data_IF_211155081487
#
_entry.id   IF_211155081487
#
_cell.length_a   1.000
_cell.length_b   1.000
_cell.length_c   1.000
_cell.angle_alpha   90.00
_cell.angle_beta   90.00
_cell.angle_gamma   90.00
#
_symmetry.space_group_name_H-M   'P 1'
#
loop_
_entity.id
_entity.type
_entity.pdbx_description
1 polymer ?
#
# COMPACT_ATOMS: atom_id res chain seq x y z
N UNK A 1 -11.44 -0.10 27.43
CA UNK A 1 -10.20 -1.13 26.70
C UNK A 1 -10.22 -2.15 27.12
N UNK A 2 -10.11 -3.16 26.39
CA UNK A 2 -9.97 -4.63 26.66
C UNK A 2 -8.71 -4.78 27.19
N UNK A 3 -7.99 -5.54 28.29
CA UNK A 3 -7.05 -6.23 28.92
C UNK A 3 -5.75 -6.72 27.82
N UNK A 4 -4.63 -6.43 27.92
CA UNK A 4 -3.55 -7.35 27.20
C UNK A 4 -3.68 -8.74 27.20
N UNK A 5 -4.45 -9.82 27.75
CA UNK A 5 -4.14 -10.91 27.44
C UNK A 5 -5.25 -11.18 26.18
N UNK A 6 -6.68 -10.60 26.69
CA UNK A 6 -7.71 -10.67 25.43
C UNK A 6 -8.13 -10.09 24.87
N UNK A 7 -6.80 -8.72 24.62
CA UNK A 7 -5.91 -7.83 23.42
C UNK A 7 -5.41 -9.33 22.74
N UNK A 8 -4.23 -9.73 23.00
CA UNK A 8 -3.23 -10.70 22.54
C UNK A 8 -4.12 -11.60 21.81
N UNK A 9 -5.51 -12.28 22.74
CA UNK A 9 -6.19 -13.60 22.11
C UNK A 9 -6.67 -13.24 20.99
N UNK A 10 -7.50 -12.45 20.95
CA UNK A 10 -8.68 -11.58 19.41
C UNK A 10 -7.21 -11.35 18.51
N UNK A 11 -5.78 -11.10 18.49
CA UNK A 11 -5.05 -11.01 17.77
C UNK A 11 -4.69 -12.41 17.06
N UNK A 12 -4.54 -13.05 17.97
CA UNK A 12 -3.66 -14.56 17.86
C UNK A 12 -4.75 -15.30 17.12
N UNK A 13 -5.99 -14.89 16.97
CA UNK A 13 -7.25 -16.03 16.96
C UNK A 13 -7.34 -15.32 15.42
N UNK A 14 -6.91 -14.33 14.79
CA UNK A 14 -7.00 -14.44 13.48
C UNK A 14 -6.52 -15.23 12.45
N UNK A 15 -5.50 -16.08 12.84
CA UNK A 15 -4.74 -16.95 11.59
C UNK A 15 -5.86 -18.14 12.07
N UNK A 16 -6.52 -18.31 13.03
CA UNK A 16 -7.49 -19.78 13.21
C UNK A 16 -8.95 -19.05 12.06
N UNK A 17 -8.90 -18.06 12.09
CA UNK A 17 -10.31 -17.75 11.87
C UNK A 17 -9.97 -17.21 10.10
N UNK A 18 -9.09 -16.85 9.92
CA UNK A 18 -8.28 -16.87 8.77
C UNK A 18 -7.99 -18.61 7.99
N UNK A 19 -8.08 -19.64 8.32
CA UNK A 19 -7.63 -20.97 8.34
C UNK A 19 -9.26 -21.46 8.11
N UNK A 20 -10.11 -21.56 8.88
CA UNK A 20 -11.61 -21.96 8.67
C UNK A 20 -12.47 -21.01 7.40
N UNK A 21 -11.75 -20.06 7.27
CA UNK A 21 -12.81 -19.29 6.24
C UNK A 21 -11.94 -19.49 4.96
N UNK A 22 -10.91 -20.33 4.57
CA UNK A 22 -10.58 -20.38 3.58
C UNK A 22 -10.81 -21.89 3.25
N UNK A 23 -10.58 -22.72 4.52
CA UNK A 23 -11.19 -24.24 4.41
C UNK A 23 -13.09 -23.78 3.91
N UNK A 24 -13.76 -23.14 4.32
CA UNK A 24 -14.97 -23.10 3.97
C UNK A 24 -14.82 -22.13 2.29
N UNK A 25 -13.99 -21.78 2.42
CA UNK A 25 -13.87 -21.45 0.42
C UNK A 25 -12.81 -21.69 -0.60
N UNK A 26 -13.02 -23.75 0.10
CA UNK A 26 -11.95 -24.55 -0.03
C UNK A 26 -10.85 -23.62 -1.08
N UNK A 27 -10.17 -22.85 -0.57
CA UNK A 27 -8.93 -22.07 -1.24
C UNK A 27 -7.56 -23.20 -0.96
N UNK A 28 -6.97 -23.47 -2.01
CA UNK A 28 -5.73 -24.62 -2.36
C UNK A 28 -4.89 -24.51 -0.58
N UNK A 29 -3.89 -25.63 -0.55
CA UNK A 29 -3.63 -25.70 0.54
C UNK A 29 -1.92 -24.94 0.63
N UNK A 30 -1.63 -24.33 -0.56
CA UNK A 30 -0.61 -23.55 -0.89
C UNK A 30 -0.93 -21.94 0.05
N UNK A 31 -2.42 -21.73 -0.31
CA UNK A 31 -2.74 -20.37 0.34
C UNK A 31 -2.98 -20.51 1.44
N UNK A 32 -3.66 -21.70 2.49
CA UNK A 32 -3.55 -21.64 4.01
C UNK A 32 -2.55 -21.87 4.25
N UNK A 33 -1.22 -22.39 3.58
CA UNK A 33 -0.26 -21.83 4.31
C UNK A 33 0.54 -20.82 4.64
N UNK A 34 0.12 -19.73 3.75
CA UNK A 34 0.46 -18.12 3.64
C UNK A 34 0.09 -17.65 5.11
N UNK A 35 -1.74 -18.50 5.21
CA UNK A 35 -2.78 -17.88 6.55
C UNK A 35 -2.16 -18.26 7.75
N UNK A 36 -1.36 -19.38 7.96
CA UNK A 36 -0.93 -20.33 8.69
C UNK A 36 0.38 -19.61 9.42
N UNK A 37 1.55 -19.70 8.24
CA UNK A 37 2.54 -19.26 8.67
C UNK A 37 3.28 -17.95 8.74
N UNK A 38 2.68 -16.89 8.33
CA UNK A 38 3.28 -15.51 8.24
C UNK A 38 3.36 -14.64 9.34
N UNK A 39 3.06 -15.30 10.53
CA UNK A 39 3.05 -14.92 11.83
C UNK A 39 4.10 -15.63 12.71
N UNK A 40 4.68 -16.74 11.98
CA UNK A 40 5.07 -17.93 12.54
C UNK A 40 4.68 -18.19 14.11
N UNK A 41 6.00 -18.50 14.84
CA UNK A 41 5.62 -18.13 16.47
C UNK A 41 6.02 -16.92 16.92
N UNK A 42 5.68 -16.09 16.22
CA UNK A 42 6.21 -14.17 17.28
C UNK A 42 5.65 -13.94 17.83
N UNK A 43 6.28 -13.23 18.85
CA UNK A 43 5.59 -12.56 19.69
C UNK A 43 4.88 -11.73 19.53
N UNK A 44 3.46 -11.57 20.33
CA UNK A 44 2.76 -10.30 20.55
C UNK A 44 3.07 -9.36 21.49
N UNK A 45 4.23 -8.63 21.21
CA UNK A 45 5.43 -8.04 21.80
C UNK A 45 4.45 -6.94 22.94
N UNK A 46 3.44 -5.66 22.33
CA UNK A 46 3.35 -5.20 22.75
C UNK A 46 2.27 -5.46 23.60
N UNK A 47 1.31 -6.19 23.54
CA UNK A 47 0.76 -6.83 24.55
C UNK A 47 1.69 -7.76 26.04
N UNK A 48 1.95 -8.44 25.37
CA UNK A 48 3.06 -8.81 26.73
C UNK A 48 3.73 -7.86 27.42
N UNK A 49 4.70 -6.90 26.99
CA UNK A 49 5.29 -5.59 27.84
C UNK A 49 4.31 -5.11 28.59
N UNK A 50 2.73 -5.07 27.87
CA UNK A 50 1.58 -4.71 28.63
C UNK A 50 1.24 -5.13 29.81
N UNK A 51 1.38 -6.78 29.35
CA UNK A 51 0.70 -7.50 30.83
C UNK A 51 1.90 -7.67 31.99
N UNK A 52 2.89 -7.46 31.34
CA UNK A 52 3.70 -7.16 32.07
C UNK A 52 4.43 -6.25 33.19
N UNK A 53 4.09 -5.22 32.94
CA UNK A 53 3.75 -3.66 33.20
C UNK A 53 2.59 -3.85 34.51
N UNK A 54 1.40 -4.85 34.27
CA UNK A 54 0.15 -4.77 34.85
C UNK A 54 0.53 -5.85 36.43
N UNK A 55 0.96 -7.08 35.86
CA UNK A 55 1.72 -8.32 36.88
C UNK A 55 2.63 -8.64 37.11
N UNK A 56 3.77 -7.52 36.70
CA UNK A 56 5.29 -7.75 36.98
C UNK A 56 5.48 -9.10 35.82
N UNK A 57 7.42 -9.16 35.51
CA UNK A 57 7.69 -9.85 34.43
C UNK A 57 7.86 -11.46 34.58
N UNK A 58 7.33 -11.72 35.96
CA UNK A 58 7.32 -13.07 36.64
C UNK A 58 6.05 -13.50 36.70
N UNK A 59 4.83 -12.59 36.60
CA UNK A 59 3.62 -12.76 36.52
C UNK A 59 2.37 -13.28 34.92
N UNK A 60 3.38 -12.75 34.03
CA UNK A 60 3.28 -13.28 32.88
C UNK A 60 4.08 -14.61 31.94
N UNK A 61 3.16 -15.40 31.61
CA UNK A 61 4.08 -16.29 30.72
C UNK A 61 3.61 -15.83 29.19
N UNK A 62 5.07 -15.90 28.66
CA UNK A 62 4.94 -15.41 27.31
C UNK A 62 4.39 -16.13 26.03
N UNK A 63 4.15 -17.89 26.58
CA UNK A 63 3.64 -18.33 25.50
C UNK A 63 1.98 -17.85 25.75
N UNK A 64 0.90 -17.30 26.07
CA UNK A 64 -0.33 -16.49 25.86
C UNK A 64 -0.13 -15.33 25.24
N UNK A 65 1.38 -15.06 24.46
CA UNK A 65 1.38 -14.37 23.81
C UNK A 65 1.95 -14.65 22.36
N UNK A 66 2.08 -15.53 22.03
CA UNK A 66 2.85 -16.32 20.87
C UNK A 66 2.03 -16.86 20.01
N UNK A 67 2.50 -16.68 18.69
CA UNK A 67 1.20 -17.06 18.05
C UNK A 67 1.47 -18.75 17.99
N UNK A 68 0.44 -19.53 17.57
CA UNK A 68 1.13 -21.35 17.72
C UNK A 68 1.79 -22.07 16.39
N UNK A 69 2.42 -21.00 15.48
CA UNK A 69 3.19 -21.43 14.14
C UNK A 69 2.03 -22.38 13.51
N UNK A 70 2.54 -23.29 12.64
CA UNK A 70 3.91 -23.59 11.77
C UNK A 70 4.94 -22.36 11.68
N UNK A 71 6.17 -22.16 11.93
CA UNK A 71 7.61 -21.37 11.07
C UNK A 71 6.90 -21.46 9.73
N UNK A 72 7.42 -20.53 8.84
CA UNK A 72 7.29 -20.47 7.34
C UNK A 72 8.46 -21.63 7.28
N UNK A 73 7.68 -22.53 6.32
CA UNK A 73 8.86 -23.53 5.79
C UNK A 73 8.81 -23.57 4.07
N UNK A 74 8.57 -22.38 3.74
CA UNK A 74 8.76 -22.10 2.02
C UNK A 74 9.48 -20.54 1.85
N UNK A 75 9.94 -20.53 1.05
CA UNK A 75 10.39 -19.36 0.47
C UNK A 75 9.83 -18.07 0.60
N UNK A 76 8.39 -18.56 0.22
CA UNK A 76 7.44 -17.48 0.12
C UNK A 76 6.72 -17.39 0.90
N UNK A 77 6.64 -18.22 2.23
CA UNK A 77 5.72 -18.04 3.14
C UNK A 77 6.76 -17.10 3.93
N UNK A 78 7.75 -17.60 3.96
CA UNK A 78 8.71 -16.69 4.57
C UNK A 78 9.19 -15.13 4.39
N UNK A 79 9.35 -15.03 2.84
CA UNK A 79 9.16 -14.00 2.13
C UNK A 79 7.60 -12.65 2.61
N UNK A 80 6.25 -13.45 2.56
CA UNK A 80 5.21 -13.02 3.27
C UNK A 80 5.59 -12.66 4.66
N UNK A 81 6.23 -13.63 5.53
CA UNK A 81 6.61 -12.87 6.79
C UNK A 81 7.05 -11.49 6.95
N UNK A 82 7.96 -11.54 6.30
CA UNK A 82 9.42 -10.70 5.90
C UNK A 82 8.73 -9.38 5.58
N UNK A 83 7.66 -9.59 4.64
CA UNK A 83 6.87 -7.93 4.02
C UNK A 83 6.09 -7.74 4.69
N UNK A 84 4.96 -8.05 5.50
CA UNK A 84 4.64 -7.93 6.58
C UNK A 84 5.02 -6.98 7.48
N UNK A 85 5.87 -7.69 8.38
CA UNK A 85 6.69 -7.29 9.26
C UNK A 85 7.16 -5.83 9.40
N UNK A 86 8.05 -5.60 7.74
CA UNK A 86 8.97 -4.42 7.39
C UNK A 86 7.39 -3.27 6.78
N UNK A 87 6.32 -3.44 6.56
CA UNK A 87 5.33 -2.45 6.00
C UNK A 87 4.91 -2.43 7.26
N UNK A 88 4.63 -3.70 8.51
CA UNK A 88 4.02 -2.71 9.63
C UNK A 88 4.91 -1.67 10.46
N UNK A 89 6.50 -2.40 10.32
CA UNK A 89 7.10 -1.49 11.31
C UNK A 89 7.31 0.33 10.26
N UNK A 90 7.34 0.02 9.42
CA UNK A 90 7.60 1.11 8.00
C UNK A 90 6.69 2.22 8.55
N UNK A 91 5.42 1.41 8.15
CA UNK A 91 3.84 2.31 8.56
C UNK A 91 4.25 3.11 9.35
N UNK A 92 4.27 1.99 10.83
CA UNK A 92 4.33 2.79 12.14
C UNK A 92 5.60 3.67 12.49
N UNK A 93 6.90 3.47 12.24
CA UNK A 93 7.99 4.68 12.38
C UNK A 93 7.76 5.90 11.19
N UNK A 94 7.40 5.83 10.39
CA UNK A 94 7.14 6.72 9.26
C UNK A 94 8.55 7.01 9.11
N UNK A 95 9.28 6.71 8.70
CA UNK A 95 11.16 6.85 8.22
C UNK A 95 10.82 8.16 6.88
N UNK A 96 11.40 8.79 6.56
CA UNK A 96 11.95 10.44 5.93
C UNK A 96 12.71 9.92 5.22
N UNK A 97 13.65 9.11 5.13
CA UNK A 97 14.92 9.28 4.03
C UNK A 97 14.83 7.42 3.92
N UNK A 98 15.67 7.33 3.21
CA UNK A 98 16.05 5.60 2.02
C UNK A 98 16.70 4.72 3.50
N UNK A 99 17.60 5.70 4.02
CA UNK A 99 18.29 4.87 4.99
C UNK A 99 17.89 4.81 6.17
N UNK A 100 16.70 5.50 6.56
CA UNK A 100 15.93 4.94 7.72
C UNK A 100 15.55 3.97 7.60
N UNK A 101 14.71 3.90 6.29
CA UNK A 101 13.87 2.69 5.44
C UNK A 101 14.57 1.48 5.99
N UNK A 102 16.32 1.67 5.12
CA UNK A 102 17.28 0.61 5.22
C UNK A 102 17.12 -0.20 6.69
N UNK A 103 17.55 1.02 7.55
CA UNK A 103 17.86 0.77 9.49
C UNK A 103 16.82 -0.29 9.38
N UNK A 104 15.11 -0.07 9.23
CA UNK A 104 14.39 -0.22 9.92
C UNK A 104 14.08 -1.74 9.17
N UNK A 105 14.04 -2.29 7.92
CA UNK A 105 14.31 -3.49 7.13
C UNK A 105 15.30 -4.16 7.88
N UNK A 106 16.68 -3.78 7.87
CA UNK A 106 17.52 -4.77 8.36
C UNK A 106 17.21 -4.93 9.83
N UNK A 107 16.62 -4.23 10.51
CA UNK A 107 16.15 -4.38 12.10
C UNK A 107 15.46 -5.78 12.33
N UNK A 108 14.19 -5.56 11.49
CA UNK A 108 13.28 -6.63 11.34
C UNK A 108 13.60 -7.67 10.63
N UNK A 109 14.64 -7.85 9.67
CA UNK A 109 15.22 -9.14 9.07
C UNK A 109 15.99 -9.56 10.52
N UNK A 110 16.69 -9.27 10.71
CA UNK A 110 18.05 -9.35 12.09
C UNK A 110 17.27 -10.26 12.84
N UNK A 111 15.77 -9.43 13.27
CA UNK A 111 15.32 -10.01 14.62
C UNK A 111 14.56 -11.26 14.28
N UNK A 112 13.51 -11.22 13.14
CA UNK A 112 13.69 -12.65 12.55
C UNK A 112 14.60 -13.60 12.60
N UNK A 113 15.56 -13.60 12.28
CA UNK A 113 16.60 -14.94 12.28
C UNK A 113 16.75 -14.57 13.74
N UNK A 114 16.95 -13.87 14.69
CA UNK A 114 18.10 -14.37 15.92
C UNK A 114 16.43 -14.92 16.95
N UNK A 115 15.23 -14.42 16.03
CA UNK A 115 14.05 -15.25 16.85
C UNK A 115 14.02 -16.63 16.24
N UNK A 116 14.58 -16.96 15.30
CA UNK A 116 14.75 -18.08 14.75
C UNK A 116 13.18 -18.66 13.94
N UNK A 117 12.62 -17.42 13.56
CA UNK A 117 11.50 -17.58 12.41
C UNK A 117 11.55 -18.10 10.99
N UNK A 118 13.60 -17.89 10.82
CA UNK A 118 13.13 -18.26 9.49
C UNK A 118 14.23 -19.83 9.49
N UNK A 119 13.66 -20.72 10.40
CA UNK A 119 14.97 -21.87 10.58
C UNK A 119 14.24 -22.92 10.25
N UNK A 120 12.98 -22.83 10.06
CA UNK A 120 12.31 -24.27 8.75
C UNK A 120 12.38 -23.69 7.25
N UNK A 121 12.82 -22.21 7.00
CA UNK A 121 12.77 -21.92 5.36
C UNK A 121 13.90 -21.99 4.96
N UNK A 122 13.93 -22.29 3.78
CA UNK A 122 15.18 -22.72 2.65
C UNK A 122 15.76 -21.23 2.12
N UNK A 123 15.67 -19.95 3.27
CA UNK A 123 15.93 -18.94 2.55
C UNK A 123 17.54 -18.60 3.04
N UNK A 124 18.46 -18.71 2.20
CA UNK A 124 20.09 -18.26 2.73
C UNK A 124 20.17 -16.77 3.09
N UNK A 125 21.23 -16.66 3.51
CA UNK A 125 21.89 -14.78 3.64
C UNK A 125 21.76 -14.17 2.52
N UNK A 126 22.11 -14.70 1.84
CA UNK A 126 22.19 -14.37 0.24
C UNK A 126 20.70 -13.98 -0.19
N UNK A 127 19.67 -14.95 -0.18
CA UNK A 127 18.24 -14.49 -0.54
C UNK A 127 17.75 -13.30 0.97
N UNK A 128 18.18 -13.43 1.75
CA UNK A 128 18.31 -12.02 2.65
C UNK A 128 18.66 -11.05 2.33
N UNK A 129 19.63 -10.48 1.74
CA UNK A 129 20.94 -8.92 1.53
C UNK A 129 19.38 -9.12 -0.11
N UNK A 130 19.50 -9.96 -0.72
CA UNK A 130 18.47 -9.54 -1.90
C UNK A 130 16.71 -8.75 -1.43
N UNK A 131 16.48 -9.62 -0.81
CA UNK A 131 15.09 -9.13 0.11
C UNK A 131 14.92 -7.94 0.64
N UNK A 132 16.10 -7.53 1.29
CA UNK A 132 16.16 -6.67 1.79
C UNK A 132 16.40 -5.25 0.81
N UNK A 133 17.18 -4.99 -0.12
CA UNK A 133 17.42 -4.35 -1.22
C UNK A 133 16.12 -4.12 -2.19
N UNK A 134 15.10 -5.52 -1.81
CA UNK A 134 13.70 -4.92 -2.65
C UNK A 134 13.03 -4.03 -2.03
N UNK A 135 12.77 -5.04 -0.80
CA UNK A 135 12.15 -4.08 0.12
C UNK A 135 12.45 -2.55 0.61
N UNK A 136 13.48 -2.24 0.88
CA UNK A 136 13.82 -0.48 0.88
C UNK A 136 13.15 0.02 -0.51
N UNK A 137 13.73 -0.89 -1.68
CA UNK A 137 13.19 -0.04 -2.95
C UNK A 137 11.34 0.19 -2.75
N UNK A 138 10.80 -1.00 -2.36
CA UNK A 138 9.30 -0.76 -2.57
C UNK A 138 8.57 -0.17 -1.74
N UNK A 139 9.27 0.07 -0.41
CA UNK A 139 8.64 1.06 0.80
C UNK A 139 8.74 1.95 0.82
N UNK A 140 10.01 2.80 -0.05
CA UNK A 140 10.06 4.18 -0.43
C UNK A 140 9.24 4.41 -1.03
N UNK A 141 8.76 3.92 -2.17
CA UNK A 141 7.92 4.26 -3.68
C UNK A 141 6.53 4.35 -2.89
N UNK A 142 6.02 2.90 -1.40
CA UNK A 142 4.50 3.61 -0.99
C UNK A 142 4.61 4.92 -0.35
N UNK A 143 5.73 5.00 0.66
CA UNK A 143 5.45 5.52 1.73
C UNK A 143 5.98 7.16 1.46
N UNK A 144 6.85 7.47 0.60
CA UNK A 144 6.86 8.57 -0.09
C UNK A 144 5.61 9.53 -0.94
N UNK A 145 5.10 10.31 -0.76
CA UNK A 145 4.06 11.24 -1.09
C UNK A 145 3.92 11.78 -2.78
N UNK A 146 3.33 10.98 -3.40
CA UNK A 146 3.12 11.05 -4.66
C UNK A 146 3.32 12.51 -5.59
N UNK A 147 3.91 12.74 -6.13
CA UNK A 147 4.47 14.35 -6.83
C UNK A 147 2.78 15.07 -7.03
N UNK A 148 2.64 15.80 -6.35
CA UNK A 148 1.34 17.23 -6.95
C UNK A 148 1.68 17.64 -8.43
N UNK A 149 0.91 17.19 -9.65
CA UNK A 149 1.42 18.18 -10.69
C UNK A 149 0.69 19.54 -10.20
N UNK A 150 1.29 20.29 -10.27
CA UNK A 150 1.14 22.05 -10.59
C UNK A 150 0.09 22.14 -11.14
N UNK A 151 -1.39 22.67 -10.84
CA UNK A 151 -2.10 23.10 -11.91
C UNK A 151 -1.76 24.55 -12.93
N UNK A 152 -1.27 24.38 -14.13
CA UNK A 152 -1.14 24.85 -14.25
C UNK A 152 -2.57 25.79 -15.05
N UNK A 153 -2.56 27.30 -13.63
CA UNK A 153 -3.28 28.28 -14.11
C UNK A 153 -3.68 29.27 -14.92
N UNK A 154 -4.35 28.45 -16.03
CA UNK A 154 -3.96 29.74 -17.53
C UNK A 154 -4.91 31.38 -16.77
N UNK A 155 -3.88 32.01 -16.63
CA UNK A 155 -4.97 33.38 -16.33
C UNK A 155 -5.48 33.91 -17.90
N UNK A 156 -6.61 34.51 -17.64
CA UNK A 156 -7.31 34.25 -19.05
C UNK A 156 -6.71 35.59 -19.56
N UNK A 157 -6.28 36.20 -20.41
CA UNK A 157 -5.67 36.52 -21.11
C UNK A 157 -6.95 38.15 -21.56
N UNK A 158 -7.49 39.02 -21.16
CA UNK A 158 -8.26 39.69 -21.65
C UNK A 158 -7.61 40.85 -22.64
N UNK A 159 -8.15 40.10 -24.07
CA UNK A 159 -7.66 41.22 -25.25
C UNK A 159 -8.64 42.11 -25.24
N UNK A 160 -8.43 42.92 -24.81
CA UNK A 160 -8.79 44.39 -25.72
C UNK A 160 -8.55 44.73 -26.80
N UNK A 161 -8.96 44.58 -28.18
CA UNK A 161 -9.03 45.48 -29.16
C UNK A 161 -10.26 46.26 -29.46
N UNK A 162 -9.64 47.32 -29.64
CA UNK A 162 -10.68 48.48 -30.15
C UNK A 162 -11.08 48.57 -31.37
N UNK A 163 -12.50 48.69 -30.97
CA UNK A 163 -13.91 48.84 -32.55
C UNK A 163 -13.03 49.98 -33.62
N UNK A 164 -13.56 49.91 -34.90
CA UNK A 164 -13.28 50.25 -36.18
C UNK A 164 -14.52 51.27 -36.07
N UNK A 165 -13.79 52.81 -36.41
CA UNK A 165 -14.83 53.88 -37.07
C UNK A 165 -15.41 53.48 -38.63
N UNK A 166 -16.79 53.61 -38.21
CA UNK A 166 -17.26 53.82 -39.58
C UNK A 166 -18.09 54.92 -40.28
N UNK A 167 -17.38 55.49 -41.37
CA UNK A 167 -17.74 56.74 -42.16
C UNK A 167 -18.87 56.26 -43.00
N UNK A 168 -20.36 57.30 -42.50
CA UNK A 168 -21.33 57.23 -43.30
C UNK A 168 -21.14 58.13 -44.80
N UNK A 169 -21.90 57.29 -45.80
CA UNK A 169 -22.55 58.55 -46.25
C UNK A 169 -24.04 57.71 -47.39
N UNK A 170 -24.03 58.25 -48.41
CA UNK A 170 -25.61 59.13 -48.15
C UNK A 170 -27.00 57.98 -48.79
N UNK A 171 -28.23 58.53 -48.20
CA UNK A 171 -30.07 58.16 -48.55
C UNK A 171 -29.96 58.28 -50.30
N UNK A 172 -30.79 56.95 -50.24
CA UNK A 172 -31.92 56.55 -51.11
C UNK A 172 -32.11 56.05 -52.46
N UNK A 173 -32.15 55.33 -53.00
CA UNK A 173 -33.70 54.55 -53.65
C UNK A 173 -33.45 53.20 -54.17
N UNK A 174 -35.25 53.06 -54.03
CA UNK A 174 -35.56 51.98 -54.63
C UNK A 174 -35.44 51.04 -55.96
N UNK A 175 -35.69 49.51 -55.99
CA UNK A 175 -36.00 48.60 -56.30
C UNK A 175 -35.80 47.62 -57.33
N UNK A 176 -36.64 46.48 -57.11
CA UNK A 176 -36.54 45.01 -57.07
C UNK A 176 -37.17 44.78 -59.11
N UNK A 177 -36.82 43.59 -59.72
CA UNK A 177 -36.74 42.25 -59.32
C UNK A 177 -36.07 41.10 -59.99
N UNK A 178 -36.16 40.16 -59.33
CA UNK A 178 -35.42 39.17 -60.20
C UNK A 178 -35.48 38.73 -61.27
N UNK A 179 -34.67 37.61 -62.38
CA UNK A 179 -35.09 35.97 -61.96
C UNK A 179 -33.85 35.06 -62.03
N UNK A 180 -34.25 34.02 -61.73
CA UNK A 180 -33.54 32.94 -61.75
C UNK A 180 -33.87 32.22 -63.38
N UNK A 181 -33.22 30.66 -63.22
CA UNK A 181 -32.72 29.59 -62.47
C UNK A 181 -31.78 28.88 -63.96
N UNK A 182 -30.62 28.18 -63.28
CA UNK A 182 -30.42 27.09 -64.01
C UNK A 182 -29.52 25.98 -63.09
N UNK A 183 -29.74 25.06 -62.38
CA UNK A 183 -29.62 23.45 -62.82
C UNK A 183 -28.19 22.68 -62.33
N UNK A 184 -28.43 21.91 -61.94
CA UNK A 184 -27.27 20.89 -62.02
C UNK A 184 -27.23 19.74 -62.56
N UNK A 185 -26.20 18.97 -63.14
CA UNK A 185 -26.72 17.48 -63.10
C UNK A 185 -25.74 16.57 -62.40
N UNK A 186 -26.07 15.21 -61.59
CA UNK A 186 -25.99 14.14 -61.55
C UNK A 186 -23.89 13.90 -60.39
N UNK A 187 -23.71 13.01 -59.86
CA UNK A 187 -24.15 11.93 -58.88
C UNK A 187 -24.22 10.69 -60.37
N UNK A 188 -23.04 9.82 -59.93
CA UNK A 188 -22.19 8.66 -59.73
C UNK A 188 -21.67 8.36 -58.73
#
# INVERSE_FOLDING_TARGET
QLDPWSSAQIIITHIKDGLELAKKHKLPHRIRDFIAEHQGTGLVRFFYVKAQEIAGPEGVDEKDFRYPGPKPRSKETALLMLADSCESAVRATRPQSRDEVDEVVRKIINQKLIEGELSESPLTLQDLETVRQVFVRSLKGVHHPRVVYPEVTRQPQISSSPAPAEIAPPSAAADSPRPAPAESPNAA
#
